data_IF_886905130237
#
_entry.id   IF_886905130237
#
_cell.length_a   1.000
_cell.length_b   1.000
_cell.length_c   1.000
_cell.angle_alpha   90.00
_cell.angle_beta   90.00
_cell.angle_gamma   90.00
#
_symmetry.space_group_name_H-M   'P 1'
#
loop_
_entity.id
_entity.type
_entity.pdbx_description
1 polymer ?
#
# COMPACT_ATOMS: atom_id res chain seq x y z
N UNK A 1 6.12 -12.18 22.86
CA UNK A 1 5.53 -13.02 22.41
C UNK A 1 5.52 -12.59 20.85
N UNK A 2 5.89 -13.40 19.78
CA UNK A 2 5.03 -12.90 18.00
C UNK A 2 3.55 -14.03 17.86
N UNK A 3 3.03 -13.22 17.52
CA UNK A 3 1.28 -13.39 17.30
C UNK A 3 0.96 -12.99 15.57
N UNK A 4 0.49 -13.84 14.94
CA UNK A 4 -0.21 -14.21 13.70
C UNK A 4 -1.68 -13.15 13.58
N UNK A 5 -1.82 -11.88 13.46
CA UNK A 5 -2.75 -11.59 13.67
C UNK A 5 -3.93 -11.61 12.54
N UNK A 6 -3.23 -11.56 11.65
CA UNK A 6 -4.14 -11.27 10.27
C UNK A 6 -2.84 -11.55 8.84
N UNK A 7 -4.36 -12.01 7.89
CA UNK A 7 -3.70 -11.37 6.51
C UNK A 7 -4.49 -11.23 5.21
N UNK A 8 -4.04 -10.71 3.79
CA UNK A 8 -4.79 -10.26 2.76
C UNK A 8 -4.15 -11.30 2.22
N UNK A 9 -4.84 -11.39 0.48
CA UNK A 9 -4.04 -12.02 -0.43
C UNK A 9 -3.70 -10.92 -1.06
N UNK A 10 -4.13 -9.37 -0.97
CA UNK A 10 -3.99 -8.00 -1.46
C UNK A 10 -2.26 -7.68 -1.02
N UNK A 11 -0.98 -8.00 -1.78
CA UNK A 11 0.28 -7.59 -1.60
C UNK A 11 0.63 -7.31 -2.77
N UNK A 12 2.21 -7.76 -3.11
CA UNK A 12 3.17 -7.52 -4.31
C UNK A 12 2.56 -8.08 -5.22
N UNK A 13 2.57 -9.30 -4.99
CA UNK A 13 1.72 -10.33 -6.46
C UNK A 13 0.66 -9.83 -6.88
N UNK A 14 -0.27 -9.35 -6.25
CA UNK A 14 -1.39 -8.83 -5.98
C UNK A 14 -1.19 -7.38 -7.06
N UNK A 15 -0.78 -6.38 -6.57
CA UNK A 15 -0.24 -5.12 -7.70
C UNK A 15 0.95 -5.60 -8.51
N UNK A 16 1.77 -6.63 -9.26
CA UNK A 16 2.32 -7.19 -10.00
C UNK A 16 1.27 -7.65 -11.02
N UNK A 17 0.55 -8.69 -10.78
CA UNK A 17 -0.37 -9.24 -11.53
C UNK A 17 -1.25 -8.18 -11.75
N UNK A 18 -2.42 -7.21 -11.42
CA UNK A 18 -2.99 -6.43 -11.86
C UNK A 18 -2.30 -5.40 -13.03
N UNK A 19 -1.03 -4.97 -12.39
CA UNK A 19 -0.22 -4.19 -13.17
C UNK A 19 0.17 -4.73 -14.83
N UNK A 20 0.28 -6.17 -14.89
CA UNK A 20 0.65 -6.86 -16.21
C UNK A 20 -0.52 -7.06 -16.99
N UNK A 21 -1.84 -7.83 -15.87
CA UNK A 21 -3.20 -7.82 -16.73
C UNK A 21 -3.65 -6.29 -17.30
N UNK A 22 -3.62 -5.06 -16.88
CA UNK A 22 -4.00 -4.47 -16.91
C UNK A 22 -3.81 -3.27 -18.15
N UNK A 23 -2.09 -3.12 -18.15
CA UNK A 23 -1.35 -2.36 -18.81
C UNK A 23 -0.21 -3.08 -19.73
N UNK A 24 0.25 -4.26 -19.69
CA UNK A 24 1.00 -5.40 -20.33
C UNK A 24 2.07 -5.19 -19.39
N UNK A 25 2.51 -4.65 -18.62
CA UNK A 25 3.96 -4.22 -18.22
C UNK A 25 4.04 -5.26 -16.88
N UNK A 26 5.11 -6.11 -16.58
CA UNK A 26 5.11 -6.38 -15.58
C UNK A 26 6.42 -6.93 -15.00
N UNK A 27 7.44 -5.53 -15.23
CA UNK A 27 8.56 -5.53 -14.71
C UNK A 27 8.39 -4.34 -13.55
N UNK A 28 8.87 -4.67 -12.37
CA UNK A 28 8.62 -4.19 -11.29
C UNK A 28 9.21 -2.39 -10.63
N UNK A 29 10.03 -2.55 -11.73
CA UNK A 29 11.16 -1.35 -11.74
C UNK A 29 10.42 -0.27 -12.80
N UNK A 30 9.87 -0.86 -13.62
CA UNK A 30 9.02 0.27 -14.78
C UNK A 30 7.95 0.47 -14.12
N UNK A 31 7.12 -0.64 -13.52
CA UNK A 31 5.64 -0.59 -12.63
C UNK A 31 5.75 0.71 -11.77
N UNK A 32 6.57 0.74 -10.78
CA UNK A 32 6.83 1.51 -9.52
C UNK A 32 7.43 3.43 -10.16
N UNK A 33 7.87 3.45 -11.79
CA UNK A 33 8.30 4.74 -12.15
C UNK A 33 7.48 5.37 -12.14
N UNK A 34 6.48 4.32 -13.47
CA UNK A 34 5.23 5.05 -14.41
C UNK A 34 4.16 5.25 -13.00
N UNK A 35 3.51 4.32 -11.87
CA UNK A 35 3.24 4.78 -10.99
C UNK A 35 3.11 6.03 -10.07
N UNK A 36 4.85 6.84 -10.07
CA UNK A 36 5.04 7.58 -10.03
C UNK A 36 4.35 9.33 -10.51
N UNK A 37 4.71 8.65 -11.94
CA UNK A 37 3.96 9.48 -12.86
C UNK A 37 2.58 10.02 -12.81
N UNK A 38 1.44 8.76 -12.96
CA UNK A 38 0.53 8.66 -12.97
C UNK A 38 -0.26 9.20 -12.52
N UNK A 39 -2.10 9.73 -12.53
CA UNK A 39 -2.66 10.43 -11.71
C UNK A 39 -4.10 9.57 -11.39
N UNK A 40 -4.67 9.32 -10.31
CA UNK A 40 -5.94 8.87 -10.09
C UNK A 40 -6.97 9.41 -10.32
N UNK A 41 -7.12 10.54 -10.43
CA UNK A 41 -8.02 11.91 -10.72
C UNK A 41 -9.01 11.31 -11.60
N UNK A 42 -8.30 10.54 -12.47
CA UNK A 42 -9.59 10.00 -13.90
C UNK A 42 -10.39 8.19 -13.37
N UNK A 43 -9.47 7.98 -12.94
CA UNK A 43 -9.89 6.50 -12.84
C UNK A 43 -10.53 5.99 -10.99
N UNK A 44 -10.10 6.94 -10.20
CA UNK A 44 -10.57 6.52 -8.96
C UNK A 44 -11.41 7.75 -8.37
N UNK A 45 -12.98 7.44 -7.69
CA UNK A 45 -13.80 8.05 -7.66
C UNK A 45 -13.16 8.86 -6.07
N UNK A 46 -13.21 9.48 -5.59
CA UNK A 46 -12.79 10.61 -4.40
C UNK A 46 -14.23 10.96 -3.30
N UNK A 47 -14.20 11.66 -2.11
CA UNK A 47 -15.03 11.77 -1.30
C UNK A 47 -15.43 13.12 -1.95
N UNK A 48 -13.89 14.10 -2.38
CA UNK A 48 -14.75 15.40 -2.93
C UNK A 48 -15.64 15.32 -4.43
N UNK A 49 -15.53 14.28 -5.39
CA UNK A 49 -15.92 14.09 -6.41
C UNK A 49 -17.96 13.88 -6.09
N UNK A 50 -18.10 12.94 -5.13
CA UNK A 50 -19.30 12.23 -4.81
C UNK A 50 -20.00 14.51 -4.03
N UNK A 51 -19.47 14.98 -3.29
CA UNK A 51 -20.19 16.04 -2.92
C UNK A 51 -19.98 17.42 -3.64
N UNK A 52 -19.75 17.24 -4.86
CA UNK A 52 -19.56 18.60 -5.74
C UNK A 52 -19.95 19.86 -5.20
N UNK A 53 -18.74 20.76 -4.84
CA UNK A 53 -19.57 21.94 -4.40
C UNK A 53 -19.78 22.04 -3.03
N UNK A 54 -19.99 21.09 -2.40
CA UNK A 54 -20.07 20.80 -0.89
C UNK A 54 -19.34 20.87 -0.38
N UNK A 55 -18.80 21.08 1.16
CA UNK A 55 -17.68 20.80 1.83
C UNK A 55 -18.19 19.27 2.66
N UNK A 56 -17.46 18.31 2.03
CA UNK A 56 -17.55 16.63 2.52
C UNK A 56 -17.77 16.85 4.24
N UNK A 57 -18.14 15.97 5.04
CA UNK A 57 -17.97 15.99 6.51
C UNK A 57 -16.59 14.92 6.68
N UNK A 58 -16.00 14.62 5.30
CA UNK A 58 -14.46 13.70 5.69
C UNK A 58 -13.65 14.48 4.93
N UNK A 59 -12.39 14.10 5.16
CA UNK A 59 -11.39 14.76 4.25
C UNK A 59 -11.62 14.06 2.55
N UNK A 60 -11.78 15.48 2.16
CA UNK A 60 -12.12 15.40 0.17
C UNK A 60 -11.11 14.30 -0.47
N UNK A 61 -9.94 14.34 0.16
CA UNK A 61 -8.99 13.54 -0.76
C UNK A 61 -9.02 11.90 -0.59
N UNK A 62 -9.55 11.29 0.42
CA UNK A 62 -10.08 9.95 0.51
C UNK A 62 -10.63 9.36 -0.86
N UNK A 63 -10.53 8.42 -0.77
CA UNK A 63 -10.72 7.44 -2.18
C UNK A 63 -12.23 6.68 -1.28
N UNK A 64 -13.32 7.06 -2.20
CA UNK A 64 -14.40 6.65 -1.65
C UNK A 64 -15.15 5.31 -2.59
N UNK A 65 -13.92 5.03 -3.58
CA UNK A 65 -13.82 3.97 -4.52
C UNK A 65 -12.97 4.06 -5.63
N UNK A 66 -12.02 2.88 -5.46
CA UNK A 66 -10.91 2.63 -6.04
C UNK A 66 -11.62 2.04 -7.83
N UNK A 67 -10.98 2.57 -9.11
CA UNK A 67 -11.87 2.60 -10.19
C UNK A 67 -13.14 2.81 -10.32
N UNK A 68 -13.54 3.82 -9.30
CA UNK A 68 -15.05 4.47 -9.52
C UNK A 68 -15.52 4.86 -10.19
N UNK A 69 -14.80 5.67 -10.98
CA UNK A 69 -15.39 6.77 -12.42
C UNK A 69 -15.45 5.96 -13.60
N UNK A 70 -14.59 4.35 -13.72
CA UNK A 70 -14.44 4.06 -15.11
C UNK A 70 -15.98 3.96 -15.51
N UNK A 71 -16.51 3.71 -14.99
CA UNK A 71 -18.07 3.43 -15.60
C UNK A 71 -18.82 4.38 -15.33
N UNK A 72 -18.32 5.42 -14.95
CA UNK A 72 -19.31 7.31 -14.76
C UNK A 72 -18.35 7.67 -16.43
N UNK A 73 -17.15 7.78 -16.51
CA UNK A 73 -16.51 8.75 -17.31
C UNK A 73 -16.63 8.17 -18.76
N UNK A 74 -17.03 6.46 -19.13
CA UNK A 74 -16.89 5.76 -20.06
C UNK A 74 -16.12 6.25 -20.60
N UNK A 75 -14.51 6.36 -19.95
CA UNK A 75 -13.42 6.64 -21.08
C UNK A 75 -12.80 5.42 -21.86
N UNK A 76 -12.51 5.17 -22.90
CA UNK A 76 -11.81 3.77 -23.67
C UNK A 76 -10.33 3.39 -23.12
N UNK A 77 -10.10 4.50 -22.95
CA UNK A 77 -8.74 4.66 -23.42
C UNK A 77 -7.42 5.46 -21.88
N UNK A 78 -7.73 4.75 -21.22
CA UNK A 78 -6.54 5.48 -19.55
C UNK A 78 -5.31 4.70 -19.68
N UNK A 79 -4.35 5.57 -19.44
CA UNK A 79 -3.03 5.95 -19.59
C UNK A 79 -2.56 5.03 -18.87
N UNK A 80 -1.38 3.84 -18.96
CA UNK A 80 -0.95 2.88 -18.08
C UNK A 80 -0.19 3.69 -16.63
N UNK A 81 -0.12 4.79 -16.64
CA UNK A 81 0.46 5.71 -15.54
C UNK A 81 -0.53 5.70 -14.79
N UNK A 82 -1.41 5.74 -15.32
CA UNK A 82 -2.58 6.23 -14.38
C UNK A 82 -3.27 4.63 -13.71
N UNK A 83 -3.40 4.14 -14.46
CA UNK A 83 -4.29 2.25 -14.04
C UNK A 83 -3.14 2.25 -12.92
N UNK A 84 -1.60 2.51 -13.45
CA UNK A 84 -0.34 2.01 -12.40
C UNK A 84 -0.50 2.68 -11.01
N UNK A 85 -0.48 4.13 -10.60
CA UNK A 85 -1.04 4.90 -9.62
C UNK A 85 -2.29 4.23 -9.17
N UNK A 86 -3.09 3.98 -9.89
CA UNK A 86 -4.40 3.81 -9.03
C UNK A 86 -4.00 2.39 -8.52
N UNK A 87 -3.92 1.26 -9.22
CA UNK A 87 -3.32 -0.24 -8.75
C UNK A 87 -2.77 -0.27 -7.42
N UNK A 88 -1.33 0.42 -7.44
CA UNK A 88 -0.51 0.65 -6.31
C UNK A 88 -1.15 1.26 -4.86
N UNK A 89 -2.22 2.50 -5.13
CA UNK A 89 -3.22 2.81 -4.07
C UNK A 89 -4.25 1.85 -3.52
N UNK A 90 -4.71 1.14 -4.49
CA UNK A 90 -5.78 -0.34 -4.02
C UNK A 90 -4.61 -1.00 -3.17
N UNK A 91 -3.87 -1.35 -3.63
CA UNK A 91 -2.99 -2.37 -2.86
C UNK A 91 -2.48 -1.72 -1.55
N UNK A 92 -2.07 -0.68 -1.43
CA UNK A 92 -1.73 0.33 -0.37
C UNK A 92 -3.02 0.58 0.72
N UNK A 93 -3.96 1.30 0.28
CA UNK A 93 -5.13 1.10 0.92
C UNK A 93 -5.48 0.08 1.78
N UNK A 94 -5.72 -0.97 1.36
CA UNK A 94 -5.92 -2.50 1.65
C UNK A 94 -5.26 -2.65 3.05
N UNK A 95 -3.78 -2.65 2.55
CA UNK A 95 -3.24 -2.91 3.55
C UNK A 95 -2.49 -2.22 4.81
N UNK A 96 -2.46 -0.90 4.67
CA UNK A 96 -2.80 0.17 5.82
C UNK A 96 -4.32 0.16 6.19
N UNK A 97 -5.21 -0.27 5.68
CA UNK A 97 -6.54 -0.29 6.44
C UNK A 97 -6.61 -1.58 7.14
N UNK A 98 -6.00 -2.38 7.08
CA UNK A 98 -6.18 -3.63 8.04
C UNK A 98 -4.86 -3.49 8.79
N UNK A 99 -3.64 -2.86 8.31
CA UNK A 99 -2.54 -2.52 9.71
C UNK A 99 -3.31 -1.95 10.53
N UNK A 100 -4.29 -1.01 10.54
CA UNK A 100 -4.28 -0.03 11.40
C UNK A 100 -5.82 -0.46 12.36
N UNK A 101 -6.62 -1.16 11.55
CA UNK A 101 -7.50 -2.22 12.17
C UNK A 101 -6.92 -2.83 13.47
N UNK A 102 -5.82 -3.27 12.79
CA UNK A 102 -4.95 -4.70 14.15
C UNK A 102 -3.94 -3.69 15.11
N UNK A 103 -3.52 -2.32 14.37
CA UNK A 103 -2.78 -1.48 15.46
C UNK A 103 -3.83 -0.81 16.95
N UNK A 104 -4.64 -0.62 16.39
CA UNK A 104 -5.93 -0.52 17.48
C UNK A 104 -6.72 -1.38 18.11
N UNK A 105 -7.03 -2.34 17.47
CA UNK A 105 -7.25 -3.84 18.66
C UNK A 105 -6.10 -3.88 19.58
N UNK A 106 -4.44 -3.44 19.05
CA UNK A 106 -3.54 -3.90 20.02
C UNK A 106 -2.89 -2.56 21.02
N UNK A 107 -3.94 -1.88 20.72
CA UNK A 107 -3.39 -0.49 21.52
C UNK A 107 -1.79 -0.20 20.58
N UNK A 108 -1.31 -0.19 20.01
CA UNK A 108 -0.04 0.41 19.40
C UNK A 108 -0.25 1.82 18.44
N UNK A 109 0.94 2.37 18.89
CA UNK A 109 0.92 3.72 18.04
C UNK A 109 1.87 3.53 16.91
N UNK A 110 2.58 2.99 16.23
CA UNK A 110 3.58 2.47 15.28
C UNK A 110 3.48 1.13 14.92
N UNK A 111 3.08 1.11 13.56
CA UNK A 111 3.52 0.55 12.27
C UNK A 111 4.41 0.60 11.54
N UNK A 112 5.26 -0.93 11.63
CA UNK A 112 6.24 -0.92 10.93
C UNK A 112 6.05 -2.03 9.85
N UNK A 113 6.36 -1.02 8.43
CA UNK A 113 5.91 -2.10 6.79
C UNK A 113 7.30 -2.54 6.25
N UNK A 114 7.14 -3.64 6.43
CA UNK A 114 8.33 -4.30 5.38
C UNK A 114 7.90 -5.16 3.78
N UNK A 115 9.07 -5.43 3.84
CA UNK A 115 8.32 -6.27 1.80
C UNK A 115 9.38 -5.64 1.36
N UNK A 116 9.78 -6.99 -0.05
CA UNK A 116 10.11 -6.29 -1.34
C UNK A 116 9.95 -4.84 -1.84
N UNK A 117 8.40 -5.33 -2.00
CA UNK A 117 7.64 -4.61 -2.95
C UNK A 117 7.38 -2.54 -2.69
N UNK A 118 8.15 -2.49 -0.83
CA UNK A 118 8.33 -1.21 -0.71
C UNK A 118 9.78 -1.16 -1.34
N UNK A 119 10.75 -1.60 -1.75
CA UNK A 119 11.72 -1.29 -2.16
C UNK A 119 11.73 -0.65 -3.64
N UNK A 120 12.35 0.99 -3.52
CA UNK A 120 12.24 1.85 -4.22
C UNK A 120 11.09 1.94 -4.77
N UNK A 121 9.67 1.82 -4.40
CA UNK A 121 8.58 2.36 -4.66
C UNK A 121 7.79 3.56 -3.51
N UNK A 122 8.56 4.96 -4.09
CA UNK A 122 7.75 5.95 -3.50
C UNK A 122 6.39 6.32 -3.23
N UNK A 123 5.83 5.93 -4.43
CA UNK A 123 4.13 5.85 -4.34
C UNK A 123 3.82 5.10 -3.84
N UNK A 124 3.96 4.02 -3.49
CA UNK A 124 3.06 3.02 -2.62
C UNK A 124 3.16 3.25 -1.14
N UNK A 125 4.76 3.71 -0.73
CA UNK A 125 4.85 4.48 0.47
C UNK A 125 4.43 5.91 1.03
N UNK A 126 4.01 6.52 0.10
CA UNK A 126 3.29 7.62 0.11
C UNK A 126 1.90 7.51 0.54
N UNK A 127 1.31 6.55 -0.27
CA UNK A 127 0.15 6.12 -0.01
C UNK A 127 -0.14 5.43 1.32
N UNK A 128 0.68 4.71 1.79
CA UNK A 128 0.87 4.12 3.27
C UNK A 128 0.81 4.70 4.00
N UNK A 129 1.72 5.90 3.96
CA UNK A 129 2.31 6.95 4.97
C UNK A 129 1.04 7.61 5.34
N UNK A 130 0.20 8.06 4.00
CA UNK A 130 -0.62 9.38 4.35
C UNK A 130 -1.95 8.66 5.06
N UNK A 131 -2.26 7.20 4.57
CA UNK A 131 -2.72 6.72 5.64
C UNK A 131 -3.55 6.61 6.38
N UNK A 132 -1.78 5.83 6.95
CA UNK A 132 -1.09 5.56 8.32
C UNK A 132 -1.34 7.10 9.30
N UNK A 133 -0.92 7.82 9.07
CA UNK A 133 -0.92 9.68 9.98
C UNK A 133 -1.92 9.83 9.98
N UNK A 134 -2.92 9.90 8.80
CA UNK A 134 -4.06 10.18 8.83
C UNK A 134 -5.06 9.62 9.93
N UNK A 135 -4.61 8.61 10.68
CA UNK A 135 -5.69 7.32 12.14
C UNK A 135 -4.76 7.76 12.31
N UNK A 136 -3.57 8.60 12.86
CA UNK A 136 -2.72 9.02 14.31
C UNK A 136 -2.32 7.93 14.52
N UNK A 137 -1.49 6.86 13.61
CA UNK A 137 -0.50 6.18 13.86
C UNK A 137 0.69 6.63 12.70
N UNK A 138 2.01 6.11 13.52
CA UNK A 138 3.60 6.29 13.05
C UNK A 138 3.86 5.12 12.35
N UNK A 139 3.46 5.56 10.39
CA UNK A 139 4.34 4.67 9.96
C UNK A 139 5.55 5.07 9.67
N UNK A 140 6.30 3.48 9.90
CA UNK A 140 7.75 3.09 9.98
C UNK A 140 8.14 2.41 8.52
N UNK A 141 9.41 2.60 8.10
CA UNK A 141 9.81 2.29 7.08
C UNK A 141 11.17 1.77 7.19
N UNK A 142 11.43 0.73 6.84
CA UNK A 142 13.20 0.33 7.01
C UNK A 142 13.74 0.02 5.75
N UNK A 143 14.93 0.85 5.88
CA UNK A 143 15.75 0.75 4.90
C UNK A 143 16.16 -0.01 3.86
N UNK A 144 16.29 -1.52 4.73
CA UNK A 144 16.58 -2.77 4.14
C UNK A 144 15.20 -3.34 4.38
N UNK A 145 14.08 -3.04 4.02
CA UNK A 145 12.69 -3.20 3.63
C UNK A 145 12.76 -4.66 3.05
N UNK A 146 13.37 -5.15 2.08
CA UNK A 146 13.41 -6.00 1.49
C UNK A 146 14.06 -7.33 1.62
N UNK A 147 14.83 -7.12 2.93
CA UNK A 147 15.48 -8.17 3.53
C UNK A 147 15.57 -8.56 4.93
N UNK A 148 14.15 -7.68 5.55
CA UNK A 148 13.96 -7.52 6.84
C UNK A 148 13.24 -9.19 7.47
N UNK A 149 13.15 -9.68 6.47
CA UNK A 149 12.44 -11.36 6.82
C UNK A 149 13.67 -12.08 6.81
N UNK A 150 14.82 -11.89 5.91
CA UNK A 150 15.98 -13.01 6.48
C UNK A 150 16.78 -12.62 7.31
N UNK A 151 17.42 -10.82 7.37
CA UNK A 151 17.61 -10.26 8.64
C UNK A 151 17.73 -11.15 9.86
N UNK A 152 15.94 -11.42 9.83
CA UNK A 152 15.14 -11.25 11.23
C UNK A 152 15.89 -12.64 11.42
N UNK A 153 15.62 -13.39 10.55
CA UNK A 153 15.92 -15.12 11.14
C UNK A 153 17.32 -15.38 11.00
N UNK A 154 17.81 -15.05 10.39
CA UNK A 154 19.38 -14.87 10.33
C UNK A 154 19.58 -14.60 12.29
N UNK A 155 19.31 -13.56 13.17
CA UNK A 155 19.73 -12.68 14.04
C UNK A 155 18.92 -13.74 14.98
N UNK A 156 18.18 -14.69 14.95
CA UNK A 156 16.85 -15.39 15.64
C UNK A 156 17.68 -16.66 15.64
N UNK A 157 18.39 -17.54 14.81
CA UNK A 157 19.36 -18.25 15.05
C UNK A 157 20.69 -18.25 15.56
N UNK A 158 21.28 -17.20 15.08
CA UNK A 158 22.10 -16.82 16.32
C UNK A 158 22.02 -16.68 17.75
N UNK A 159 21.29 -16.11 18.29
CA UNK A 159 20.45 -15.91 19.46
C UNK A 159 20.27 -17.42 20.00
N UNK A 160 19.56 -18.14 18.93
CA UNK A 160 19.35 -19.45 20.04
C UNK A 160 20.52 -20.50 19.84
N UNK A 161 21.77 -20.34 19.28
CA UNK A 161 22.75 -20.96 19.18
C UNK A 161 23.68 -20.61 20.07
N UNK A 162 23.57 -19.39 20.54
CA UNK A 162 24.37 -18.97 22.20
C UNK A 162 23.59 -19.47 23.32
N UNK A 163 21.82 -19.28 23.43
CA UNK A 163 21.49 -20.24 24.62
C UNK A 163 21.74 -21.67 24.92
N UNK A 164 22.20 -22.47 23.46
CA UNK A 164 22.23 -23.99 23.22
C UNK A 164 23.90 -24.10 24.09
N UNK A 165 24.28 -23.52 24.19
CA UNK A 165 26.26 -24.04 24.27
C UNK A 165 26.55 -23.53 25.79
N UNK A 166 25.33 -23.09 26.91
CA UNK A 166 25.55 -23.21 28.19
C UNK A 166 25.05 -24.03 28.98
#
# INVERSE_FOLDING_TARGET
QQVRVGGTGGGGGTLTGLSTLMTGISEFSEITTKAEEGSREYIDLFVKDIFEGMEPPIEGHLTASNFGKVNILNNENYKANDLLATIQALVGEVITTLSIQFADCKETESIIYIGSTLTNNEHLKKVIANYTVLKKHQPIFLSNCGFSGAIGALLNMVEQSKVGSL
#
